data_IF_735420193702
#
_entry.id   IF_735420193702
#
_cell.length_a   1.000
_cell.length_b   1.000
_cell.length_c   1.000
_cell.angle_alpha   90.00
_cell.angle_beta   90.00
_cell.angle_gamma   90.00
#
_symmetry.space_group_name_H-M   'P 1'
#
loop_
_entity.id
_entity.type
_entity.pdbx_description
1 polymer ?
#
# COMPACT_ATOMS: atom_id res chain seq x y z
N UNK A 1 -9.67 -0.37 -21.06
CA UNK A 1 -10.46 0.21 -19.83
C UNK A 1 -9.69 0.62 -18.38
N UNK A 2 -10.46 1.71 -18.00
CA UNK A 2 -9.46 2.19 -16.63
C UNK A 2 -10.32 1.05 -15.53
N UNK A 3 -9.62 0.30 -15.24
CA UNK A 3 -9.90 -0.72 -14.05
C UNK A 3 -9.36 -0.07 -12.87
N UNK A 4 -10.47 0.98 -12.55
CA UNK A 4 -10.06 1.88 -10.86
C UNK A 4 -10.39 0.43 -10.10
N UNK A 5 -9.56 0.54 -9.25
CA UNK A 5 -9.29 -0.75 -7.98
C UNK A 5 -9.83 0.25 -7.05
N UNK A 6 -11.15 0.02 -6.71
CA UNK A 6 -11.94 0.28 -5.30
C UNK A 6 -11.77 -0.35 -4.13
N UNK A 7 -10.76 0.29 -3.20
CA UNK A 7 -10.81 -0.13 -2.00
C UNK A 7 -11.12 0.08 -1.36
N UNK A 8 -11.87 -0.58 0.23
CA UNK A 8 -12.83 0.26 0.95
C UNK A 8 -12.15 0.85 1.86
N UNK A 9 -13.01 1.68 2.79
CA UNK A 9 -12.12 2.62 3.86
C UNK A 9 -11.41 2.01 4.51
N UNK A 10 -11.87 0.58 5.05
CA UNK A 10 -10.98 -0.16 5.96
C UNK A 10 -9.19 -0.60 4.84
N UNK A 11 -9.19 -0.38 4.08
CA UNK A 11 -8.34 -0.86 3.09
C UNK A 11 -7.64 0.28 3.00
N UNK A 12 -7.76 1.24 2.22
CA UNK A 12 -7.02 2.65 2.59
C UNK A 12 -6.74 3.04 4.05
N UNK A 13 -7.56 3.20 4.81
CA UNK A 13 -6.76 3.44 6.16
C UNK A 13 -5.70 2.36 6.74
N UNK A 14 -5.46 1.26 6.25
CA UNK A 14 -4.67 0.26 6.31
C UNK A 14 -3.39 0.69 5.62
N UNK A 15 -3.59 0.55 4.05
CA UNK A 15 -2.52 0.95 3.52
C UNK A 15 -2.01 2.20 3.68
N UNK A 16 -2.32 3.53 4.22
CA UNK A 16 -2.40 4.66 4.64
C UNK A 16 -1.45 4.61 5.74
N UNK A 17 -1.58 3.64 6.95
CA UNK A 17 -0.66 3.80 7.82
C UNK A 17 0.44 2.86 7.37
N UNK A 18 0.56 2.17 7.15
CA UNK A 18 1.83 1.14 6.91
C UNK A 18 2.71 2.24 5.88
N UNK A 19 2.22 2.52 4.84
CA UNK A 19 2.96 3.65 3.55
C UNK A 19 3.16 5.13 4.74
N UNK A 20 2.67 5.49 5.58
CA UNK A 20 3.32 6.37 6.62
C UNK A 20 4.58 5.80 7.43
N UNK A 21 4.87 4.67 8.11
CA UNK A 21 5.61 4.08 8.89
C UNK A 21 6.61 3.51 7.53
N UNK A 22 6.41 3.45 6.20
CA UNK A 22 7.76 2.84 5.27
C UNK A 22 8.44 3.78 5.04
N UNK A 23 7.80 5.54 5.28
CA UNK A 23 8.04 6.58 4.85
C UNK A 23 7.31 6.97 3.51
N UNK A 24 6.63 6.72 3.16
CA UNK A 24 5.98 6.75 1.99
C UNK A 24 6.86 5.77 0.28
N UNK A 25 7.48 5.03 1.39
CA UNK A 25 8.55 4.19 -0.11
C UNK A 25 8.59 2.87 -0.13
N UNK A 26 8.35 2.12 -1.18
CA UNK A 26 7.74 0.45 -1.27
C UNK A 26 9.15 0.38 -0.71
N UNK A 27 9.18 -1.04 0.14
CA UNK A 27 10.73 -1.33 0.00
C UNK A 27 10.71 -2.88 -0.77
N UNK A 28 11.85 -2.70 -1.35
CA UNK A 28 11.84 -3.53 -2.43
C UNK A 28 12.57 -5.37 -1.42
N UNK A 29 13.40 -5.12 -0.81
CA UNK A 29 13.96 -6.43 0.31
C UNK A 29 13.64 -6.13 1.45
N UNK A 30 13.93 -7.38 2.32
CA UNK A 30 14.42 -6.92 3.97
C UNK A 30 12.84 -6.83 5.04
N UNK A 31 12.75 -6.72 6.28
CA UNK A 31 11.90 -6.68 7.42
C UNK A 31 11.10 -5.79 6.60
N UNK A 32 10.65 -4.80 6.12
CA UNK A 32 9.56 -4.08 5.21
C UNK A 32 9.21 -4.24 4.35
N UNK A 33 9.96 -5.82 3.31
CA UNK A 33 9.00 -6.26 2.64
C UNK A 33 7.90 -7.33 3.32
N UNK A 34 8.09 -8.24 4.16
CA UNK A 34 7.89 -8.83 5.22
C UNK A 34 5.99 -8.23 5.21
N UNK A 35 6.79 -6.88 6.51
CA UNK A 35 5.43 -6.64 6.87
C UNK A 35 4.50 -6.25 5.66
N UNK A 36 5.09 -5.36 4.60
CA UNK A 36 3.73 -5.35 3.40
C UNK A 36 3.66 -6.32 2.50
N UNK A 37 3.78 -7.94 3.22
CA UNK A 37 3.43 -8.89 2.69
C UNK A 37 1.94 -9.47 3.62
N UNK A 38 2.61 -8.88 4.70
CA UNK A 38 1.46 -9.33 5.85
C UNK A 38 0.47 -8.95 5.66
N UNK A 39 0.67 -7.44 5.82
CA UNK A 39 -0.65 -6.58 5.08
C UNK A 39 -1.60 -6.98 4.24
N UNK A 40 -0.57 -6.96 3.17
CA UNK A 40 -1.23 -7.13 1.75
C UNK A 40 -1.97 -8.45 1.78
N UNK A 41 -1.74 -9.32 2.45
CA UNK A 41 -2.45 -10.66 2.96
C UNK A 41 -3.60 -10.13 4.20
N UNK A 42 -3.73 -9.49 4.64
CA UNK A 42 -4.63 -8.97 6.23
C UNK A 42 -5.89 -8.42 5.11
N UNK A 43 -5.16 -7.76 4.16
CA UNK A 43 -6.61 -6.76 3.66
C UNK A 43 -6.86 -6.84 2.12
N UNK A 44 -6.25 -8.13 2.01
CA UNK A 44 -7.48 -8.75 0.21
C UNK A 44 -6.66 -7.98 -0.83
N UNK A 45 -5.39 -7.18 -0.63
CA UNK A 45 -4.59 -6.09 -1.71
C UNK A 45 -3.29 -7.32 -2.18
N UNK A 46 -2.92 -7.10 -3.40
CA UNK A 46 -1.64 -7.32 -3.87
C UNK A 46 -0.88 -6.38 -3.53
N UNK A 47 0.48 -6.79 -3.51
CA UNK A 47 1.71 -6.12 -3.01
C UNK A 47 1.81 -4.88 -4.79
N UNK A 48 1.63 -5.12 -5.70
CA UNK A 48 1.46 -4.89 -6.88
C UNK A 48 0.32 -3.43 -6.83
N UNK A 49 -0.98 -3.85 -6.53
CA UNK A 49 -1.71 -2.95 -6.59
C UNK A 49 -1.18 -2.08 -5.39
N UNK A 50 -0.51 -2.22 -4.33
CA UNK A 50 -0.12 -1.16 -3.07
C UNK A 50 0.46 -0.07 -3.38
N UNK A 51 1.86 -0.92 -4.25
CA UNK A 51 2.85 -0.55 -4.87
C UNK A 51 2.65 1.22 -5.66
N UNK A 52 1.69 0.52 -6.82
CA UNK A 52 1.05 1.48 -7.30
C UNK A 52 0.05 2.56 -6.60
N UNK A 53 -0.44 2.38 -5.69
CA UNK A 53 -1.22 3.37 -4.88
C UNK A 53 -0.47 4.27 -3.46
N UNK A 54 0.67 3.83 -3.24
CA UNK A 54 1.78 4.31 -2.78
C UNK A 54 2.26 5.22 -3.77
N UNK A 55 2.41 4.63 -4.59
CA UNK A 55 3.29 5.63 -5.83
C UNK A 55 2.79 6.93 -6.39
N UNK A 56 0.78 6.46 -6.67
CA UNK A 56 0.09 7.57 -6.82
C UNK A 56 -0.21 8.52 -6.09
N UNK A 57 -0.24 8.30 -4.67
CA UNK A 57 -0.93 8.87 -3.33
C UNK A 57 0.45 9.63 -2.63
N UNK A 58 1.90 9.28 -2.73
CA UNK A 58 2.46 9.78 -2.50
C UNK A 58 2.78 11.50 -2.07
N UNK A 59 2.34 12.36 -3.03
CA UNK A 59 1.95 13.76 -3.37
C UNK A 59 1.09 14.03 -2.56
N UNK A 60 -0.18 13.31 -2.46
CA UNK A 60 -1.33 13.95 -1.71
C UNK A 60 -1.45 13.62 -0.60
N UNK A 61 -1.15 12.87 0.27
CA UNK A 61 -0.46 12.62 1.80
C UNK A 61 0.60 13.63 2.05
N UNK A 62 1.11 14.50 0.92
CA UNK A 62 3.11 15.06 1.28
C UNK A 62 2.92 15.68 2.70
#
# INVERSE_FOLDING_TARGET
MSTTTRYTPYQLDKMKSVAIQLGRKMPDTGTGNTEVQSLCKEIGVTRKQFRAWVYHNKKKYA
#
